data_IF_022590476430
#
_entry.id   IF_022590476430
#
_cell.length_a   1.000
_cell.length_b   1.000
_cell.length_c   1.000
_cell.angle_alpha   90.00
_cell.angle_beta   90.00
_cell.angle_gamma   90.00
#
_symmetry.space_group_name_H-M   'P 1'
#
loop_
_entity.id
_entity.type
_entity.pdbx_description
1 polymer ?
2 non-polymer ?
3 non-polymer ?
4 non-polymer ?
5 water ?
#
# COMPACT_ATOMS: atom_id res chain seq x y z
N UNK A 2 2.80 12.78 23.18
CA UNK A 2 2.29 11.41 23.10
C UNK A 2 1.92 11.07 21.65
N UNK A 3 1.26 9.92 21.47
CA UNK A 3 0.88 9.45 20.15
C UNK A 3 -0.27 10.27 19.56
N UNK A 4 -1.07 10.88 20.43
CA UNK A 4 -2.22 11.66 19.99
C UNK A 4 -1.81 13.03 19.48
N UNK A 5 -0.73 13.57 20.03
CA UNK A 5 -0.25 14.89 19.64
C UNK A 5 0.50 14.82 18.32
N UNK A 6 1.26 13.75 18.12
CA UNK A 6 2.04 13.59 16.90
C UNK A 6 1.16 13.21 15.73
N UNK A 7 0.06 12.50 16.01
CA UNK A 7 -0.88 12.11 14.96
C UNK A 7 -1.60 13.33 14.40
N UNK A 8 -1.98 14.23 15.30
CA UNK A 8 -2.63 15.47 14.91
C UNK A 8 -1.66 16.41 14.20
N UNK A 9 -0.39 16.36 14.62
CA UNK A 9 0.64 17.18 14.01
C UNK A 9 0.89 16.71 12.58
N UNK A 10 1.02 15.41 12.40
CA UNK A 10 1.28 14.84 11.08
C UNK A 10 0.06 15.06 10.19
N UNK A 11 -1.12 15.11 10.81
CA UNK A 11 -2.35 15.37 10.08
C UNK A 11 -2.29 16.77 9.45
N UNK A 12 -1.88 17.75 10.24
CA UNK A 12 -1.74 19.12 9.74
C UNK A 12 -0.70 19.17 8.63
N UNK A 13 0.43 18.52 8.84
CA UNK A 13 1.50 18.47 7.85
C UNK A 13 0.99 17.84 6.55
N UNK A 14 0.25 16.74 6.66
CA UNK A 14 -0.27 16.05 5.49
C UNK A 14 -1.19 16.97 4.68
N UNK A 15 -2.10 17.65 5.38
CA UNK A 15 -3.03 18.58 4.74
C UNK A 15 -2.30 19.64 3.93
N UNK A 16 -1.33 20.28 4.57
CA UNK A 16 -0.62 21.38 3.93
C UNK A 16 0.25 20.88 2.79
N UNK A 17 0.90 19.74 2.99
CA UNK A 17 1.79 19.19 1.97
C UNK A 17 1.03 18.70 0.74
N UNK A 18 -0.12 18.08 0.95
CA UNK A 18 -0.93 17.59 -0.14
C UNK A 18 -1.46 18.75 -0.98
N UNK A 19 -1.98 19.78 -0.33
CA UNK A 19 -2.44 20.98 -1.02
C UNK A 19 -1.30 21.60 -1.83
N UNK A 20 -0.12 21.68 -1.22
CA UNK A 20 1.05 22.22 -1.90
C UNK A 20 1.46 21.37 -3.12
N UNK A 21 1.31 20.06 -2.99
CA UNK A 21 1.61 19.16 -4.10
C UNK A 21 0.64 19.38 -5.26
N UNK A 22 -0.62 19.68 -4.94
CA UNK A 22 -1.65 19.90 -5.95
C UNK A 22 -1.51 21.25 -6.66
N UNK A 23 -0.77 22.18 -6.04
CA UNK A 23 -0.60 23.53 -6.58
C UNK A 23 0.81 23.89 -7.07
N UNK A 24 1.71 22.91 -7.11
CA UNK A 24 3.06 23.16 -7.59
C UNK A 24 3.91 24.02 -6.67
N UNK A 25 3.56 24.03 -5.39
CA UNK A 25 4.26 24.84 -4.40
C UNK A 25 5.41 24.04 -3.80
N UNK A 26 6.50 23.96 -4.56
CA UNK A 26 7.64 23.14 -4.18
C UNK A 26 8.22 23.55 -2.82
N UNK A 27 8.32 24.86 -2.59
CA UNK A 27 8.89 25.36 -1.35
C UNK A 27 8.10 24.86 -0.13
N UNK A 28 6.77 24.91 -0.21
CA UNK A 28 5.92 24.47 0.89
C UNK A 28 5.97 22.95 1.06
N UNK A 29 5.95 22.20 -0.04
CA UNK A 29 6.05 20.74 0.06
C UNK A 29 7.35 20.35 0.76
N UNK A 30 8.46 21.01 0.39
CA UNK A 30 9.75 20.75 0.99
C UNK A 30 9.74 21.02 2.50
N UNK A 31 9.18 22.16 2.88
CA UNK A 31 9.13 22.52 4.30
C UNK A 31 8.28 21.54 5.10
N UNK A 32 7.11 21.18 4.59
CA UNK A 32 6.21 20.30 5.31
C UNK A 32 6.78 18.88 5.42
N UNK A 33 7.41 18.39 4.36
CA UNK A 33 8.01 17.06 4.44
C UNK A 33 9.16 17.04 5.45
N UNK A 34 9.91 18.13 5.53
CA UNK A 34 10.97 18.25 6.53
C UNK A 34 10.39 18.14 7.94
N UNK A 35 9.20 18.71 8.13
CA UNK A 35 8.56 18.65 9.44
C UNK A 35 8.10 17.23 9.75
N UNK A 36 7.63 16.51 8.74
CA UNK A 36 7.22 15.12 8.93
C UNK A 36 8.43 14.32 9.40
N UNK A 37 9.57 14.57 8.77
CA UNK A 37 10.80 13.89 9.14
C UNK A 37 11.16 14.19 10.59
N UNK A 38 11.04 15.46 10.97
CA UNK A 38 11.43 15.87 12.31
C UNK A 38 10.48 15.32 13.37
N UNK A 39 9.20 15.18 13.03
CA UNK A 39 8.24 14.59 13.95
C UNK A 39 8.60 13.12 14.21
N UNK A 40 8.96 12.40 13.15
CA UNK A 40 9.38 11.01 13.29
C UNK A 40 10.62 10.93 14.17
N UNK A 41 11.57 11.82 13.92
CA UNK A 41 12.79 11.92 14.72
C UNK A 41 12.48 12.14 16.20
N UNK A 42 11.67 13.15 16.47
CA UNK A 42 11.41 13.56 17.85
C UNK A 42 10.65 12.50 18.62
N UNK A 43 9.81 11.73 17.93
CA UNK A 43 8.90 10.79 18.58
C UNK A 43 9.59 9.51 19.04
N UNK A 44 10.56 9.05 18.25
CA UNK A 44 11.34 7.88 18.61
C UNK A 44 10.55 6.59 18.72
N UNK A 45 9.54 6.44 17.87
CA UNK A 45 8.74 5.21 17.83
C UNK A 45 8.50 4.75 16.40
N UNK A 46 8.29 3.45 16.23
CA UNK A 46 8.00 2.91 14.91
C UNK A 46 6.62 3.38 14.46
N UNK A 47 5.71 3.57 15.42
CA UNK A 47 4.37 4.06 15.11
C UNK A 47 4.48 5.42 14.43
N UNK A 48 5.34 6.29 14.94
CA UNK A 48 5.54 7.62 14.36
C UNK A 48 6.20 7.53 12.99
N UNK A 49 7.14 6.60 12.84
CA UNK A 49 7.77 6.36 11.55
C UNK A 49 6.75 5.92 10.52
N UNK A 50 5.87 5.00 10.92
CA UNK A 50 4.84 4.48 10.04
C UNK A 50 3.91 5.60 9.58
N UNK A 51 3.50 6.44 10.53
CA UNK A 51 2.58 7.53 10.21
C UNK A 51 3.24 8.56 9.33
N UNK A 52 4.51 8.86 9.60
CA UNK A 52 5.24 9.83 8.77
C UNK A 52 5.41 9.31 7.35
N UNK A 53 5.73 8.02 7.20
CA UNK A 53 5.88 7.44 5.87
C UNK A 53 4.55 7.40 5.13
N UNK A 54 3.46 7.21 5.86
CA UNK A 54 2.13 7.27 5.24
C UNK A 54 1.86 8.67 4.70
N UNK A 55 2.22 9.69 5.46
CA UNK A 55 2.07 11.08 5.02
C UNK A 55 2.89 11.31 3.76
N UNK A 56 4.14 10.89 3.79
CA UNK A 56 5.02 11.02 2.64
C UNK A 56 4.43 10.32 1.41
N UNK A 57 3.89 9.12 1.62
CA UNK A 57 3.28 8.38 0.52
C UNK A 57 2.10 9.14 -0.08
N UNK A 58 1.23 9.66 0.77
CA UNK A 58 0.04 10.37 0.30
C UNK A 58 0.42 11.62 -0.49
N UNK A 59 1.42 12.34 0.00
CA UNK A 59 1.92 13.52 -0.70
C UNK A 59 2.50 13.16 -2.08
N UNK A 60 3.32 12.11 -2.10
CA UNK A 60 3.98 11.72 -3.34
C UNK A 60 2.97 11.15 -4.35
N UNK A 61 1.95 10.47 -3.86
CA UNK A 61 0.93 9.92 -4.76
C UNK A 61 0.14 11.06 -5.40
N UNK A 62 -0.23 12.04 -4.59
CA UNK A 62 -0.93 13.22 -5.11
C UNK A 62 -0.06 13.92 -6.15
N UNK A 63 1.22 14.08 -5.82
CA UNK A 63 2.16 14.72 -6.73
C UNK A 63 2.27 13.95 -8.04
N UNK A 64 2.33 12.63 -7.93
CA UNK A 64 2.48 11.78 -9.11
C UNK A 64 1.28 11.95 -10.04
N UNK A 65 0.09 12.14 -9.45
CA UNK A 65 -1.13 12.31 -10.22
C UNK A 65 -1.20 13.65 -10.97
N UNK A 66 -0.43 14.63 -10.48
CA UNK A 66 -0.52 16.01 -10.97
C UNK A 66 0.66 16.41 -11.86
N UNK A 67 1.61 15.50 -12.04
CA UNK A 67 2.82 15.80 -12.78
C UNK A 67 3.79 16.69 -12.00
N UNK A 68 3.68 16.64 -10.67
CA UNK A 68 4.52 17.48 -9.81
C UNK A 68 5.81 16.73 -9.49
N UNK A 69 6.76 16.79 -10.42
CA UNK A 69 7.99 16.02 -10.33
C UNK A 69 8.79 16.42 -9.10
N UNK A 70 8.86 17.72 -8.83
CA UNK A 70 9.62 18.22 -7.67
C UNK A 70 9.12 17.60 -6.38
N UNK A 71 7.80 17.59 -6.20
CA UNK A 71 7.22 17.08 -4.97
C UNK A 71 7.43 15.56 -4.84
N UNK A 72 7.35 14.82 -5.94
CA UNK A 72 7.64 13.40 -5.88
C UNK A 72 9.08 13.19 -5.42
N UNK A 73 10.00 13.95 -6.01
CA UNK A 73 11.42 13.86 -5.68
C UNK A 73 11.69 14.19 -4.21
N UNK A 74 11.09 15.26 -3.72
CA UNK A 74 11.26 15.70 -2.32
C UNK A 74 10.69 14.66 -1.37
N UNK A 75 9.52 14.15 -1.70
CA UNK A 75 8.85 13.19 -0.82
C UNK A 75 9.65 11.89 -0.72
N UNK A 76 10.14 11.38 -1.85
CA UNK A 76 10.86 10.12 -1.82
C UNK A 76 12.23 10.26 -1.16
N UNK A 77 12.85 11.43 -1.27
CA UNK A 77 14.08 11.70 -0.55
C UNK A 77 13.84 11.65 0.95
N UNK A 78 12.69 12.14 1.40
CA UNK A 78 12.38 12.09 2.82
C UNK A 78 12.08 10.66 3.26
N UNK A 79 11.44 9.86 2.40
CA UNK A 79 11.25 8.44 2.68
C UNK A 79 12.62 7.76 2.85
N UNK A 80 13.56 8.10 1.97
CA UNK A 80 14.90 7.55 2.00
C UNK A 80 15.60 7.92 3.31
N UNK A 81 15.41 9.16 3.77
CA UNK A 81 16.06 9.62 4.99
C UNK A 81 15.44 8.98 6.23
N UNK A 82 14.13 8.78 6.22
CA UNK A 82 13.46 8.11 7.32
C UNK A 82 14.01 6.68 7.40
N UNK A 83 14.20 6.04 6.25
CA UNK A 83 14.77 4.70 6.20
C UNK A 83 16.20 4.68 6.75
N UNK A 84 16.95 5.73 6.42
CA UNK A 84 18.32 5.87 6.90
C UNK A 84 18.38 6.06 8.42
N UNK A 85 17.49 6.88 8.96
CA UNK A 85 17.62 7.34 10.35
C UNK A 85 16.92 6.46 11.38
N UNK A 86 15.98 5.63 10.94
CA UNK A 86 15.14 4.88 11.87
C UNK A 86 15.87 3.72 12.53
N UNK A 87 16.84 3.15 11.83
CA UNK A 87 17.64 2.06 12.37
C UNK A 87 16.95 0.72 12.45
N UNK A 88 15.86 0.56 11.70
CA UNK A 88 15.12 -0.71 11.69
C UNK A 88 14.85 -1.22 10.27
N UNK A 89 14.80 -2.53 10.15
CA UNK A 89 14.45 -3.17 8.88
C UNK A 89 13.02 -2.84 8.50
N UNK A 90 12.15 -2.78 9.49
CA UNK A 90 10.75 -2.42 9.25
C UNK A 90 10.64 -1.08 8.52
N UNK A 91 11.41 -0.08 8.94
CA UNK A 91 11.36 1.23 8.29
C UNK A 91 11.83 1.15 6.83
N UNK A 92 12.84 0.34 6.57
CA UNK A 92 13.36 0.16 5.22
C UNK A 92 12.30 -0.48 4.31
N UNK A 93 11.65 -1.53 4.80
CA UNK A 93 10.60 -2.22 4.05
C UNK A 93 9.41 -1.30 3.80
N UNK A 94 9.04 -0.51 4.79
CA UNK A 94 7.95 0.44 4.63
C UNK A 94 8.30 1.52 3.62
N UNK A 95 9.54 1.99 3.64
CA UNK A 95 9.99 3.00 2.67
C UNK A 95 9.92 2.43 1.26
N UNK A 96 10.35 1.18 1.09
CA UNK A 96 10.26 0.52 -0.22
C UNK A 96 8.82 0.37 -0.69
N UNK A 97 7.89 0.15 0.24
CA UNK A 97 6.50 0.02 -0.16
C UNK A 97 5.94 1.37 -0.58
N UNK A 98 6.37 2.44 0.09
CA UNK A 98 6.00 3.80 -0.34
C UNK A 98 6.46 4.03 -1.78
N UNK A 99 7.73 3.72 -2.04
CA UNK A 99 8.30 3.91 -3.36
C UNK A 99 7.50 3.12 -4.41
N UNK A 100 7.14 1.88 -4.09
CA UNK A 100 6.36 1.04 -4.99
C UNK A 100 4.99 1.65 -5.31
N UNK A 101 4.30 2.11 -4.26
CA UNK A 101 2.99 2.73 -4.41
C UNK A 101 3.07 3.92 -5.34
N UNK A 102 4.06 4.78 -5.10
CA UNK A 102 4.21 6.01 -5.87
C UNK A 102 4.53 5.68 -7.34
N UNK A 103 5.43 4.73 -7.55
CA UNK A 103 5.85 4.36 -8.90
C UNK A 103 4.70 3.73 -9.67
N UNK A 104 3.88 2.94 -8.98
CA UNK A 104 2.72 2.32 -9.62
C UNK A 104 1.70 3.38 -10.06
N UNK A 105 1.39 4.33 -9.18
CA UNK A 105 0.47 5.42 -9.53
C UNK A 105 1.03 6.22 -10.71
N UNK A 106 2.33 6.51 -10.67
CA UNK A 106 2.99 7.24 -11.75
C UNK A 106 2.88 6.50 -13.08
N UNK A 107 3.08 5.19 -13.05
CA UNK A 107 2.96 4.36 -14.24
C UNK A 107 1.56 4.44 -14.85
N UNK A 108 0.55 4.53 -14.00
CA UNK A 108 -0.84 4.59 -14.43
C UNK A 108 -1.22 5.94 -15.04
N UNK A 109 -0.43 6.97 -14.75
CA UNK A 109 -0.77 8.34 -15.11
C UNK A 109 0.14 8.88 -16.21
N UNK A 110 1.04 8.05 -16.71
CA UNK A 110 1.98 8.48 -17.74
C UNK A 110 3.03 9.42 -17.20
N UNK A 111 3.24 9.38 -15.89
CA UNK A 111 4.23 10.24 -15.25
C UNK A 111 5.60 9.57 -15.25
N UNK A 112 6.33 9.74 -16.34
CA UNK A 112 7.58 9.00 -16.51
C UNK A 112 8.71 9.57 -15.65
N UNK A 113 8.65 10.85 -15.33
CA UNK A 113 9.59 11.43 -14.37
C UNK A 113 9.48 10.76 -13.02
N UNK A 114 8.25 10.56 -12.57
CA UNK A 114 7.99 10.06 -11.22
C UNK A 114 8.38 8.58 -11.15
N UNK A 115 8.14 7.84 -12.24
CA UNK A 115 8.59 6.45 -12.30
C UNK A 115 10.11 6.39 -12.16
N UNK A 116 10.80 7.22 -12.93
CA UNK A 116 12.25 7.30 -12.91
C UNK A 116 12.78 7.66 -11.52
N UNK A 117 12.17 8.66 -10.88
CA UNK A 117 12.59 9.08 -9.55
C UNK A 117 12.38 7.96 -8.54
N UNK A 118 11.19 7.37 -8.57
CA UNK A 118 10.84 6.32 -7.60
C UNK A 118 11.77 5.12 -7.74
N UNK A 119 11.99 4.66 -8.97
CA UNK A 119 12.85 3.50 -9.14
C UNK A 119 14.30 3.77 -8.74
N UNK A 120 14.77 5.01 -8.92
CA UNK A 120 16.11 5.37 -8.50
C UNK A 120 16.24 5.31 -6.98
N UNK A 121 15.19 5.72 -6.27
CA UNK A 121 15.20 5.66 -4.81
C UNK A 121 15.14 4.20 -4.36
N UNK A 122 14.40 3.35 -5.08
CA UNK A 122 14.41 1.91 -4.78
C UNK A 122 15.83 1.38 -4.93
N UNK A 123 16.51 1.77 -6.01
CA UNK A 123 17.88 1.36 -6.21
C UNK A 123 18.80 1.86 -5.10
N UNK A 124 18.60 3.10 -4.65
CA UNK A 124 19.44 3.68 -3.61
C UNK A 124 19.20 2.98 -2.27
N UNK A 125 17.95 2.62 -1.99
CA UNK A 125 17.66 1.87 -0.76
C UNK A 125 18.38 0.54 -0.79
N UNK A 126 18.33 -0.16 -1.92
CA UNK A 126 19.04 -1.44 -2.05
C UNK A 126 20.55 -1.27 -1.92
N UNK A 127 21.08 -0.20 -2.52
CA UNK A 127 22.53 0.04 -2.50
C UNK A 127 23.03 0.38 -1.09
N UNK A 128 22.24 1.14 -0.34
CA UNK A 128 22.66 1.60 0.99
C UNK A 128 22.40 0.58 2.10
N UNK A 129 21.38 -0.26 1.92
CA UNK A 129 20.95 -1.19 2.95
C UNK A 129 21.96 -2.30 3.21
N UNK A 130 22.65 -2.75 2.17
CA UNK A 130 23.65 -3.78 2.30
C UNK A 130 23.09 -5.10 2.81
N UNK A 131 21.80 -5.33 2.55
CA UNK A 131 21.18 -6.63 2.83
C UNK A 131 20.68 -7.27 1.54
N UNK A 132 20.78 -8.59 1.49
CA UNK A 132 20.22 -9.33 0.36
C UNK A 132 18.72 -9.11 0.25
N UNK A 133 18.05 -9.05 1.40
CA UNK A 133 16.61 -8.90 1.40
C UNK A 133 16.18 -7.58 0.76
N UNK A 134 16.90 -6.49 1.02
CA UNK A 134 16.56 -5.22 0.41
C UNK A 134 16.75 -5.24 -1.10
N UNK A 135 17.78 -5.94 -1.58
CA UNK A 135 17.98 -6.12 -3.01
C UNK A 135 16.80 -6.87 -3.61
N UNK A 136 16.41 -7.98 -2.98
CA UNK A 136 15.27 -8.77 -3.46
C UNK A 136 13.98 -7.95 -3.50
N UNK A 137 13.73 -7.20 -2.44
CA UNK A 137 12.51 -6.40 -2.39
C UNK A 137 12.55 -5.30 -3.44
N UNK A 138 13.71 -4.68 -3.65
CA UNK A 138 13.82 -3.64 -4.66
C UNK A 138 13.53 -4.22 -6.04
N UNK A 139 14.02 -5.43 -6.29
CA UNK A 139 13.73 -6.08 -7.56
C UNK A 139 12.24 -6.39 -7.70
N UNK A 140 11.60 -6.75 -6.60
CA UNK A 140 10.15 -6.97 -6.60
C UNK A 140 9.39 -5.66 -6.88
N UNK A 141 9.86 -4.55 -6.35
CA UNK A 141 9.28 -3.24 -6.67
C UNK A 141 9.40 -2.98 -8.17
N UNK A 142 10.59 -3.19 -8.72
CA UNK A 142 10.80 -2.95 -10.15
C UNK A 142 9.85 -3.81 -10.99
N UNK A 143 9.67 -5.08 -10.59
CA UNK A 143 8.78 -5.98 -11.32
C UNK A 143 7.32 -5.50 -11.26
N UNK A 144 6.88 -5.06 -10.09
CA UNK A 144 5.51 -4.58 -9.93
C UNK A 144 5.27 -3.36 -10.81
N UNK A 145 6.25 -2.47 -10.88
CA UNK A 145 6.14 -1.27 -11.70
C UNK A 145 6.15 -1.65 -13.19
N UNK A 146 7.03 -2.57 -13.58
CA UNK A 146 7.05 -3.09 -14.94
C UNK A 146 5.70 -3.69 -15.33
N UNK A 147 5.14 -4.53 -14.45
CA UNK A 147 3.83 -5.14 -14.71
C UNK A 147 2.76 -4.08 -14.96
N UNK A 148 2.72 -3.08 -14.11
CA UNK A 148 1.71 -2.03 -14.25
C UNK A 148 1.93 -1.23 -15.53
N UNK A 149 3.18 -0.92 -15.84
CA UNK A 149 3.51 -0.16 -17.03
C UNK A 149 3.11 -0.92 -18.29
N UNK A 150 3.32 -2.23 -18.31
CA UNK A 150 2.90 -3.04 -19.45
C UNK A 150 1.39 -3.00 -19.60
N UNK A 151 0.68 -3.12 -18.48
CA UNK A 151 -0.78 -3.14 -18.47
C UNK A 151 -1.36 -1.83 -19.04
N UNK A 152 -0.70 -0.72 -18.74
CA UNK A 152 -1.19 0.61 -19.09
C UNK A 152 -0.63 1.14 -20.40
N UNK A 153 0.25 0.38 -21.04
CA UNK A 153 0.86 0.79 -22.29
C UNK A 153 1.87 1.92 -22.15
N UNK A 154 2.47 2.01 -20.97
CA UNK A 154 3.47 3.02 -20.67
C UNK A 154 4.86 2.51 -21.04
N UNK A 155 5.24 2.65 -22.31
CA UNK A 155 6.46 2.03 -22.81
C UNK A 155 7.69 2.66 -22.14
N UNK A 156 7.65 3.97 -21.90
CA UNK A 156 8.72 4.67 -21.19
C UNK A 156 9.01 3.99 -19.84
N UNK A 157 7.96 3.74 -19.07
CA UNK A 157 8.12 3.12 -17.75
C UNK A 157 8.58 1.66 -17.83
N UNK A 158 8.15 0.92 -18.86
CA UNK A 158 8.63 -0.44 -19.03
C UNK A 158 10.14 -0.40 -19.25
N UNK A 159 10.59 0.53 -20.08
CA UNK A 159 12.00 0.62 -20.41
C UNK A 159 12.82 1.07 -19.20
N UNK A 160 12.28 2.01 -18.44
CA UNK A 160 12.97 2.49 -17.24
C UNK A 160 13.10 1.37 -16.22
N UNK A 161 12.04 0.59 -16.02
CA UNK A 161 12.11 -0.54 -15.10
C UNK A 161 13.15 -1.56 -15.56
N UNK A 162 13.24 -1.80 -16.87
CA UNK A 162 14.25 -2.71 -17.39
C UNK A 162 15.66 -2.22 -17.06
N UNK A 163 15.89 -0.93 -17.24
CA UNK A 163 17.21 -0.36 -17.00
C UNK A 163 17.61 -0.45 -15.53
N UNK A 164 16.66 -0.19 -14.64
CA UNK A 164 16.93 -0.26 -13.21
C UNK A 164 17.14 -1.72 -12.77
N UNK A 165 16.35 -2.63 -13.31
CA UNK A 165 16.55 -4.05 -13.03
C UNK A 165 17.96 -4.47 -13.43
N UNK A 166 18.38 -4.08 -14.63
CA UNK A 166 19.71 -4.42 -15.13
C UNK A 166 20.79 -3.88 -14.18
N UNK A 167 20.60 -2.64 -13.74
CA UNK A 167 21.56 -1.98 -12.87
C UNK A 167 21.69 -2.71 -11.54
N UNK A 168 20.56 -3.05 -10.93
CA UNK A 168 20.58 -3.80 -9.67
C UNK A 168 21.25 -5.15 -9.91
N UNK A 169 20.86 -5.83 -11.00
CA UNK A 169 21.41 -7.15 -11.29
C UNK A 169 22.91 -7.11 -11.57
N UNK A 170 23.37 -6.04 -12.21
CA UNK A 170 24.78 -5.90 -12.55
C UNK A 170 25.63 -5.46 -11.35
N UNK A 171 25.07 -4.63 -10.49
CA UNK A 171 25.85 -3.89 -9.50
C UNK A 171 25.59 -4.29 -8.05
N UNK A 172 24.49 -5.01 -7.80
CA UNK A 172 24.15 -5.35 -6.42
C UNK A 172 25.17 -6.28 -5.78
N UNK A 173 25.85 -7.07 -6.61
CA UNK A 173 26.89 -7.95 -6.11
C UNK A 173 27.95 -7.17 -5.35
N UNK A 174 28.25 -5.98 -5.84
CA UNK A 174 29.22 -5.10 -5.21
C UNK A 174 28.66 -4.41 -3.99
N UNK A 175 27.41 -3.99 -4.07
CA UNK A 175 26.74 -3.32 -2.95
C UNK A 175 26.73 -4.18 -1.70
N UNK A 176 26.50 -5.48 -1.89
CA UNK A 176 26.33 -6.40 -0.77
C UNK A 176 27.64 -6.68 -0.03
N UNK A 177 28.71 -6.92 -0.79
CA UNK A 177 30.01 -7.18 -0.19
C UNK A 177 30.63 -5.89 0.33
N UNK A 178 30.50 -4.82 -0.43
CA UNK A 178 31.05 -3.53 -0.06
C UNK A 178 30.10 -2.77 0.86
N UNK B 2 -11.65 -9.65 23.94
CA UNK B 2 -11.15 -8.31 24.27
C UNK B 2 -11.97 -7.69 25.40
N UNK B 3 -11.66 -6.45 25.74
CA UNK B 3 -12.35 -5.76 26.82
C UNK B 3 -13.73 -5.30 26.37
N UNK B 4 -14.54 -4.86 27.33
CA UNK B 4 -15.89 -4.41 27.04
C UNK B 4 -15.91 -3.00 26.44
N UNK B 5 -15.08 -2.12 27.00
CA UNK B 5 -14.99 -0.74 26.53
C UNK B 5 -14.46 -0.67 25.10
N UNK B 6 -13.45 -1.48 24.82
CA UNK B 6 -12.86 -1.53 23.48
C UNK B 6 -13.86 -2.09 22.47
N UNK B 7 -14.73 -2.98 22.95
CA UNK B 7 -15.76 -3.57 22.11
C UNK B 7 -16.78 -2.51 21.74
N UNK B 8 -17.06 -1.61 22.69
CA UNK B 8 -17.99 -0.52 22.48
C UNK B 8 -17.37 0.52 21.54
N UNK B 9 -16.06 0.74 21.68
CA UNK B 9 -15.35 1.69 20.84
C UNK B 9 -15.33 1.21 19.39
N UNK B 10 -15.08 -0.08 19.19
CA UNK B 10 -15.04 -0.62 17.83
C UNK B 10 -16.40 -0.51 17.14
N UNK B 11 -17.47 -0.64 17.90
CA UNK B 11 -18.81 -0.60 17.29
C UNK B 11 -19.21 0.82 16.92
N UNK B 12 -18.80 1.81 17.72
CA UNK B 12 -19.08 3.20 17.38
C UNK B 12 -18.22 3.61 16.18
N UNK B 13 -16.99 3.13 16.16
CA UNK B 13 -16.10 3.33 15.02
C UNK B 13 -16.73 2.69 13.78
N UNK B 14 -17.26 1.49 13.94
CA UNK B 14 -17.91 0.78 12.84
C UNK B 14 -19.10 1.57 12.32
N UNK B 15 -19.90 2.11 13.23
CA UNK B 15 -21.08 2.87 12.85
C UNK B 15 -20.69 4.11 12.06
N UNK B 16 -19.68 4.83 12.53
CA UNK B 16 -19.23 6.05 11.87
C UNK B 16 -18.61 5.74 10.52
N UNK B 17 -17.83 4.67 10.47
CA UNK B 17 -17.14 4.28 9.24
C UNK B 17 -18.12 3.80 8.19
N UNK B 18 -19.12 3.03 8.61
CA UNK B 18 -20.14 2.55 7.70
C UNK B 18 -20.93 3.74 7.15
N UNK B 19 -21.27 4.68 8.03
CA UNK B 19 -22.03 5.85 7.59
C UNK B 19 -21.21 6.67 6.59
N UNK B 20 -19.91 6.78 6.85
CA UNK B 20 -19.02 7.48 5.92
C UNK B 20 -18.96 6.79 4.55
N UNK B 21 -18.93 5.46 4.56
CA UNK B 21 -18.93 4.69 3.32
C UNK B 21 -20.26 4.82 2.58
N UNK B 22 -21.34 5.04 3.32
CA UNK B 22 -22.67 5.24 2.72
C UNK B 22 -22.80 6.60 2.06
N UNK B 23 -22.21 7.62 2.68
CA UNK B 23 -22.45 9.01 2.32
C UNK B 23 -21.43 9.56 1.32
N UNK B 24 -20.29 8.91 1.23
CA UNK B 24 -19.22 9.35 0.35
C UNK B 24 -18.17 10.20 1.03
N UNK B 25 -17.75 9.79 2.22
CA UNK B 25 -16.66 10.49 2.91
C UNK B 25 -15.50 9.55 3.18
N UNK B 26 -14.63 9.41 2.20
CA UNK B 26 -13.55 8.44 2.27
C UNK B 26 -12.53 8.82 3.33
N UNK B 27 -12.34 10.13 3.51
CA UNK B 27 -11.43 10.62 4.55
C UNK B 27 -11.87 10.13 5.91
N UNK B 28 -13.18 10.15 6.17
CA UNK B 28 -13.71 9.68 7.43
C UNK B 28 -13.58 8.16 7.54
N UNK B 29 -13.77 7.43 6.43
CA UNK B 29 -13.57 5.99 6.45
C UNK B 29 -12.14 5.68 6.91
N UNK B 30 -11.18 6.37 6.31
CA UNK B 30 -9.77 6.20 6.63
C UNK B 30 -9.51 6.49 8.11
N UNK B 31 -10.03 7.61 8.58
CA UNK B 31 -9.79 8.05 9.96
C UNK B 31 -10.33 7.03 10.95
N UNK B 32 -11.56 6.59 10.73
CA UNK B 32 -12.19 5.66 11.65
C UNK B 32 -11.53 4.29 11.63
N UNK B 33 -11.15 3.79 10.46
CA UNK B 33 -10.53 2.47 10.42
C UNK B 33 -9.11 2.49 10.99
N UNK B 34 -8.47 3.66 10.99
CA UNK B 34 -7.19 3.80 11.65
C UNK B 34 -7.36 3.55 13.15
N UNK B 35 -8.49 4.01 13.70
CA UNK B 35 -8.78 3.81 15.11
C UNK B 35 -9.05 2.33 15.39
N UNK B 36 -9.73 1.66 14.47
CA UNK B 36 -9.97 0.22 14.60
C UNK B 36 -8.66 -0.55 14.63
N UNK B 37 -7.73 -0.16 13.76
CA UNK B 37 -6.40 -0.75 13.72
C UNK B 37 -5.69 -0.55 15.06
N UNK B 38 -5.79 0.66 15.61
CA UNK B 38 -5.15 0.99 16.88
C UNK B 38 -5.77 0.22 18.06
N UNK B 39 -7.09 0.06 18.03
CA UNK B 39 -7.78 -0.65 19.11
C UNK B 39 -7.34 -2.11 19.12
N UNK B 40 -7.11 -2.66 17.93
CA UNK B 40 -6.61 -4.02 17.82
C UNK B 40 -5.22 -4.13 18.43
N UNK B 41 -4.36 -3.17 18.09
CA UNK B 41 -3.02 -3.10 18.66
C UNK B 41 -3.06 -3.05 20.18
N UNK B 42 -3.94 -2.21 20.71
CA UNK B 42 -4.01 -1.97 22.14
C UNK B 42 -4.46 -3.21 22.90
N UNK B 43 -5.28 -4.04 22.25
CA UNK B 43 -5.81 -5.24 22.88
C UNK B 43 -4.80 -6.38 22.89
N UNK B 44 -4.15 -6.60 21.75
CA UNK B 44 -3.10 -7.60 21.67
C UNK B 44 -3.58 -9.03 21.75
N UNK B 45 -4.83 -9.28 21.34
CA UNK B 45 -5.40 -10.64 21.35
C UNK B 45 -5.90 -11.02 19.96
N UNK B 46 -5.96 -12.33 19.70
CA UNK B 46 -6.50 -12.81 18.43
C UNK B 46 -7.97 -12.41 18.33
N UNK B 47 -8.67 -12.38 19.45
CA UNK B 47 -10.07 -11.97 19.43
C UNK B 47 -10.24 -10.54 18.91
N UNK B 48 -9.36 -9.65 19.35
CA UNK B 48 -9.42 -8.26 18.92
C UNK B 48 -9.07 -8.11 17.45
N UNK B 49 -8.13 -8.93 16.98
CA UNK B 49 -7.84 -8.97 15.56
C UNK B 49 -9.09 -9.36 14.78
N UNK B 50 -9.81 -10.37 15.27
CA UNK B 50 -11.03 -10.81 14.60
C UNK B 50 -12.10 -9.73 14.54
N UNK B 51 -12.30 -9.03 15.66
CA UNK B 51 -13.30 -7.98 15.72
C UNK B 51 -12.95 -6.83 14.79
N UNK B 52 -11.68 -6.45 14.80
CA UNK B 52 -11.22 -5.37 13.94
C UNK B 52 -11.36 -5.73 12.47
N UNK B 53 -11.03 -6.96 12.11
CA UNK B 53 -11.19 -7.38 10.71
C UNK B 53 -12.67 -7.43 10.30
N UNK B 54 -13.55 -7.71 11.26
CA UNK B 54 -14.99 -7.73 11.00
C UNK B 54 -15.51 -6.31 10.71
N UNK B 55 -15.00 -5.33 11.45
CA UNK B 55 -15.34 -3.93 11.19
C UNK B 55 -14.85 -3.53 9.80
N UNK B 56 -13.60 -3.85 9.49
CA UNK B 56 -13.05 -3.56 8.17
C UNK B 56 -13.91 -4.17 7.06
N UNK B 57 -14.31 -5.43 7.23
CA UNK B 57 -15.16 -6.12 6.27
C UNK B 57 -16.49 -5.41 6.07
N UNK B 58 -17.14 -5.02 7.17
CA UNK B 58 -18.43 -4.33 7.08
C UNK B 58 -18.32 -3.02 6.31
N UNK B 59 -17.26 -2.25 6.61
CA UNK B 59 -17.04 -0.98 5.93
C UNK B 59 -16.72 -1.18 4.45
N UNK B 60 -15.83 -2.12 4.15
CA UNK B 60 -15.45 -2.39 2.76
C UNK B 60 -16.62 -2.90 1.94
N UNK B 61 -17.46 -3.74 2.54
CA UNK B 61 -18.63 -4.25 1.85
C UNK B 61 -19.62 -3.14 1.58
N UNK B 62 -19.79 -2.23 2.53
CA UNK B 62 -20.69 -1.11 2.30
C UNK B 62 -20.18 -0.26 1.14
N UNK B 63 -18.88 0.02 1.13
CA UNK B 63 -18.25 0.77 0.06
C UNK B 63 -18.43 0.08 -1.30
N UNK B 64 -18.28 -1.24 -1.34
CA UNK B 64 -18.46 -2.01 -2.57
C UNK B 64 -19.92 -1.99 -3.06
N UNK B 65 -20.87 -1.92 -2.13
CA UNK B 65 -22.29 -1.84 -2.51
C UNK B 65 -22.65 -0.47 -3.07
N UNK B 66 -21.98 0.57 -2.55
CA UNK B 66 -22.31 1.95 -2.91
C UNK B 66 -21.59 2.43 -4.17
N UNK B 67 -20.46 1.82 -4.49
CA UNK B 67 -19.66 2.22 -5.62
C UNK B 67 -18.54 3.17 -5.26
N UNK B 68 -17.97 3.00 -4.08
CA UNK B 68 -16.86 3.85 -3.65
C UNK B 68 -15.58 3.02 -3.61
N UNK B 69 -14.90 2.96 -4.73
CA UNK B 69 -13.71 2.11 -4.85
C UNK B 69 -12.58 2.66 -4.00
N UNK B 70 -12.49 3.99 -3.87
CA UNK B 70 -11.50 4.60 -3.00
C UNK B 70 -11.63 4.09 -1.56
N UNK B 71 -12.85 4.04 -1.04
CA UNK B 71 -13.09 3.56 0.32
C UNK B 71 -12.83 2.04 0.45
N UNK B 72 -13.12 1.28 -0.60
CA UNK B 72 -12.79 -0.13 -0.62
C UNK B 72 -11.28 -0.30 -0.45
N UNK B 73 -10.52 0.49 -1.22
CA UNK B 73 -9.06 0.42 -1.17
C UNK B 73 -8.54 0.80 0.22
N UNK B 74 -9.05 1.90 0.77
CA UNK B 74 -8.64 2.33 2.11
C UNK B 74 -8.93 1.26 3.16
N UNK B 75 -10.12 0.65 3.09
CA UNK B 75 -10.49 -0.37 4.05
C UNK B 75 -9.61 -1.62 3.92
N UNK B 76 -9.36 -2.07 2.69
CA UNK B 76 -8.60 -3.30 2.54
C UNK B 76 -7.13 -3.10 2.88
N UNK B 77 -6.64 -1.88 2.75
CA UNK B 77 -5.29 -1.51 3.24
C UNK B 77 -5.19 -1.82 4.73
N UNK B 78 -6.22 -1.48 5.48
CA UNK B 78 -6.19 -1.70 6.93
C UNK B 78 -6.22 -3.20 7.21
N UNK B 79 -6.93 -3.97 6.38
CA UNK B 79 -6.91 -5.44 6.54
C UNK B 79 -5.48 -5.96 6.32
N UNK B 80 -4.82 -5.45 5.29
CA UNK B 80 -3.42 -5.79 5.03
C UNK B 80 -2.50 -5.44 6.20
N UNK B 81 -2.72 -4.27 6.79
CA UNK B 81 -1.91 -3.82 7.92
C UNK B 81 -2.14 -4.67 9.16
N UNK B 82 -3.40 -5.05 9.41
CA UNK B 82 -3.72 -5.92 10.55
C UNK B 82 -3.00 -7.27 10.42
N UNK B 83 -3.04 -7.86 9.23
CA UNK B 83 -2.37 -9.14 9.00
C UNK B 83 -0.86 -8.99 9.15
N UNK B 84 -0.35 -7.85 8.71
CA UNK B 84 1.08 -7.54 8.78
C UNK B 84 1.55 -7.41 10.22
N UNK B 85 0.77 -6.70 11.04
CA UNK B 85 1.18 -6.42 12.40
C UNK B 85 0.95 -7.59 13.35
N UNK B 86 -0.14 -8.33 13.13
CA UNK B 86 -0.44 -9.50 13.94
C UNK B 86 0.60 -10.59 13.72
N UNK B 87 0.84 -10.91 12.45
CA UNK B 87 1.88 -11.85 12.08
C UNK B 87 1.45 -13.31 12.19
N UNK B 88 0.29 -13.56 12.80
CA UNK B 88 -0.18 -14.92 13.00
C UNK B 88 -0.74 -15.49 11.70
N UNK B 89 -0.67 -16.81 11.57
CA UNK B 89 -1.20 -17.49 10.40
C UNK B 89 -2.70 -17.23 10.32
N UNK B 90 -3.35 -17.16 11.48
CA UNK B 90 -4.79 -16.96 11.52
C UNK B 90 -5.18 -15.56 11.04
N UNK B 91 -4.37 -14.56 11.38
CA UNK B 91 -4.65 -13.19 10.95
C UNK B 91 -4.57 -13.10 9.43
N UNK B 92 -3.58 -13.78 8.85
CA UNK B 92 -3.41 -13.79 7.40
C UNK B 92 -4.61 -14.46 6.74
N UNK B 93 -5.02 -15.59 7.30
CA UNK B 93 -6.18 -16.32 6.77
C UNK B 93 -7.43 -15.46 6.83
N UNK B 94 -7.66 -14.82 7.99
CA UNK B 94 -8.86 -14.01 8.17
C UNK B 94 -8.86 -12.79 7.26
N UNK B 95 -7.70 -12.15 7.11
CA UNK B 95 -7.58 -11.02 6.22
C UNK B 95 -7.91 -11.42 4.78
N UNK B 96 -7.42 -12.57 4.34
CA UNK B 96 -7.73 -13.03 2.98
C UNK B 96 -9.22 -13.34 2.83
N UNK B 97 -9.85 -13.83 3.89
CA UNK B 97 -11.28 -14.08 3.84
C UNK B 97 -12.06 -12.77 3.71
N UNK B 98 -11.63 -11.72 4.41
CA UNK B 98 -12.21 -10.40 4.24
C UNK B 98 -12.06 -9.92 2.80
N UNK B 99 -10.85 -10.04 2.26
CA UNK B 99 -10.59 -9.60 0.89
C UNK B 99 -11.50 -10.37 -0.09
N UNK B 100 -11.66 -11.67 0.14
CA UNK B 100 -12.51 -12.50 -0.72
C UNK B 100 -13.96 -12.02 -0.70
N UNK B 101 -14.49 -11.75 0.49
CA UNK B 101 -15.87 -11.32 0.62
C UNK B 101 -16.13 -10.00 -0.11
N UNK B 102 -15.17 -9.09 -0.02
CA UNK B 102 -15.28 -7.78 -0.65
C UNK B 102 -15.16 -7.91 -2.17
N UNK B 103 -14.24 -8.76 -2.64
CA UNK B 103 -14.09 -8.96 -4.07
C UNK B 103 -15.34 -9.60 -4.67
N UNK B 104 -15.94 -10.54 -3.94
CA UNK B 104 -17.16 -11.18 -4.39
C UNK B 104 -18.31 -10.18 -4.44
N UNK B 105 -18.42 -9.32 -3.44
CA UNK B 105 -19.45 -8.29 -3.47
C UNK B 105 -19.27 -7.37 -4.68
N UNK B 106 -18.02 -6.99 -4.95
CA UNK B 106 -17.72 -6.11 -6.08
C UNK B 106 -18.10 -6.79 -7.40
N UNK B 107 -17.82 -8.09 -7.50
CA UNK B 107 -18.15 -8.85 -8.70
C UNK B 107 -19.67 -8.95 -8.88
N UNK B 108 -20.39 -9.08 -7.77
CA UNK B 108 -21.86 -9.17 -7.84
C UNK B 108 -22.48 -7.83 -8.23
N UNK B 109 -21.80 -6.73 -7.93
CA UNK B 109 -22.31 -5.39 -8.19
C UNK B 109 -21.96 -4.87 -9.58
N UNK B 110 -20.92 -5.44 -10.19
CA UNK B 110 -20.44 -4.96 -11.48
C UNK B 110 -19.37 -3.90 -11.35
N UNK B 111 -18.55 -3.99 -10.30
CA UNK B 111 -17.45 -3.05 -10.10
C UNK B 111 -16.10 -3.72 -10.29
N UNK B 112 -15.64 -3.72 -11.55
CA UNK B 112 -14.38 -4.36 -11.89
C UNK B 112 -13.19 -3.67 -11.23
N UNK B 113 -13.25 -2.36 -11.09
CA UNK B 113 -12.17 -1.64 -10.44
C UNK B 113 -11.97 -2.14 -9.00
N UNK B 114 -13.06 -2.32 -8.26
CA UNK B 114 -12.98 -2.80 -6.88
C UNK B 114 -12.53 -4.28 -6.82
N UNK B 115 -12.92 -5.07 -7.81
CA UNK B 115 -12.42 -6.45 -7.93
C UNK B 115 -10.89 -6.43 -8.06
N UNK B 116 -10.39 -5.57 -8.94
CA UNK B 116 -8.95 -5.47 -9.19
C UNK B 116 -8.22 -5.04 -7.91
N UNK B 117 -8.77 -4.04 -7.23
CA UNK B 117 -8.16 -3.54 -5.99
C UNK B 117 -8.12 -4.61 -4.91
N UNK B 118 -9.22 -5.35 -4.76
CA UNK B 118 -9.29 -6.39 -3.75
C UNK B 118 -8.29 -7.49 -4.06
N UNK B 119 -8.24 -7.92 -5.32
CA UNK B 119 -7.35 -9.01 -5.67
C UNK B 119 -5.89 -8.61 -5.51
N UNK B 120 -5.58 -7.35 -5.74
CA UNK B 120 -4.22 -6.86 -5.53
C UNK B 120 -3.85 -7.03 -4.07
N UNK B 121 -4.77 -6.73 -3.17
CA UNK B 121 -4.48 -6.83 -1.75
C UNK B 121 -4.27 -8.29 -1.35
N UNK B 122 -5.03 -9.21 -1.97
CA UNK B 122 -4.83 -10.63 -1.74
C UNK B 122 -3.42 -11.01 -2.15
N UNK B 123 -2.99 -10.50 -3.30
CA UNK B 123 -1.66 -10.75 -3.82
C UNK B 123 -0.61 -10.19 -2.85
N UNK B 124 -0.85 -9.00 -2.32
CA UNK B 124 0.12 -8.36 -1.44
C UNK B 124 0.20 -9.06 -0.08
N UNK B 125 -0.93 -9.54 0.41
CA UNK B 125 -0.95 -10.30 1.66
C UNK B 125 -0.08 -11.55 1.51
N UNK B 126 -0.16 -12.18 0.33
CA UNK B 126 0.64 -13.36 0.03
C UNK B 126 2.12 -13.00 -0.14
N UNK B 127 2.38 -11.87 -0.80
CA UNK B 127 3.77 -11.42 -0.98
C UNK B 127 4.43 -11.17 0.36
N UNK B 128 3.71 -10.53 1.28
CA UNK B 128 4.29 -10.13 2.55
C UNK B 128 4.38 -11.30 3.52
N UNK B 129 3.49 -12.27 3.39
CA UNK B 129 3.48 -13.44 4.25
C UNK B 129 4.57 -14.43 3.83
N UNK B 130 4.62 -14.72 2.54
CA UNK B 130 5.63 -15.60 1.99
C UNK B 130 5.55 -17.03 2.47
N UNK B 131 4.33 -17.48 2.76
CA UNK B 131 4.10 -18.86 3.21
C UNK B 131 3.32 -19.64 2.15
N UNK B 132 3.53 -20.95 2.14
CA UNK B 132 2.82 -21.83 1.23
C UNK B 132 1.31 -21.71 1.42
N UNK B 133 0.89 -21.66 2.69
CA UNK B 133 -0.53 -21.55 3.02
C UNK B 133 -1.11 -20.24 2.49
N UNK B 134 -0.38 -19.15 2.63
CA UNK B 134 -0.85 -17.85 2.17
C UNK B 134 -1.03 -17.83 0.65
N UNK B 135 -0.08 -18.43 -0.05
CA UNK B 135 -0.15 -18.50 -1.50
C UNK B 135 -1.33 -19.34 -1.95
N UNK B 136 -1.55 -20.46 -1.26
CA UNK B 136 -2.66 -21.35 -1.59
C UNK B 136 -4.00 -20.67 -1.36
N UNK B 137 -4.14 -19.99 -0.22
CA UNK B 137 -5.38 -19.28 0.10
C UNK B 137 -5.64 -18.15 -0.88
N UNK B 138 -4.59 -17.42 -1.25
CA UNK B 138 -4.73 -16.33 -2.21
C UNK B 138 -5.21 -16.86 -3.55
N UNK B 139 -4.67 -18.01 -3.96
CA UNK B 139 -5.09 -18.63 -5.22
C UNK B 139 -6.56 -19.03 -5.16
N UNK B 140 -6.99 -19.53 -4.00
CA UNK B 140 -8.37 -19.92 -3.82
C UNK B 140 -9.27 -18.70 -3.91
N UNK B 141 -8.81 -17.59 -3.36
CA UNK B 141 -9.56 -16.33 -3.45
C UNK B 141 -9.74 -15.95 -4.92
N UNK B 142 -8.65 -15.99 -5.68
CA UNK B 142 -8.70 -15.61 -7.09
C UNK B 142 -9.67 -16.51 -7.86
N UNK B 143 -9.64 -17.81 -7.57
CA UNK B 143 -10.51 -18.77 -8.23
C UNK B 143 -11.97 -18.47 -7.94
N UNK B 144 -12.29 -18.20 -6.68
CA UNK B 144 -13.65 -17.89 -6.29
C UNK B 144 -14.17 -16.62 -6.97
N UNK B 145 -13.30 -15.62 -7.08
CA UNK B 145 -13.70 -14.36 -7.67
C UNK B 145 -13.86 -14.54 -9.18
N UNK B 146 -12.96 -15.28 -9.82
CA UNK B 146 -13.11 -15.65 -11.23
C UNK B 146 -14.44 -16.36 -11.47
N UNK B 147 -14.76 -17.34 -10.63
CA UNK B 147 -16.02 -18.08 -10.77
C UNK B 147 -17.23 -17.16 -10.63
N UNK B 148 -17.17 -16.23 -9.68
CA UNK B 148 -18.26 -15.28 -9.50
C UNK B 148 -18.44 -14.38 -10.73
N UNK B 149 -17.33 -13.90 -11.29
CA UNK B 149 -17.36 -13.03 -12.46
C UNK B 149 -17.94 -13.76 -13.67
N UNK B 150 -17.62 -15.04 -13.81
CA UNK B 150 -18.18 -15.84 -14.90
C UNK B 150 -19.68 -16.00 -14.72
N UNK B 151 -20.09 -16.26 -13.49
CA UNK B 151 -21.50 -16.43 -13.15
C UNK B 151 -22.30 -15.16 -13.40
N UNK B 152 -21.70 -14.02 -13.07
CA UNK B 152 -22.38 -12.74 -13.20
C UNK B 152 -22.40 -12.25 -14.64
N UNK B 153 -21.45 -12.72 -15.44
CA UNK B 153 -21.28 -12.27 -16.81
C UNK B 153 -20.47 -10.99 -16.89
N UNK B 154 -19.22 -11.06 -16.43
CA UNK B 154 -18.34 -9.90 -16.43
C UNK B 154 -16.94 -10.31 -16.85
N UNK B 155 -16.67 -10.25 -18.14
CA UNK B 155 -15.42 -10.77 -18.66
C UNK B 155 -14.25 -9.86 -18.26
N UNK B 156 -14.51 -8.59 -18.00
CA UNK B 156 -13.46 -7.69 -17.54
C UNK B 156 -12.93 -8.17 -16.19
N UNK B 157 -13.83 -8.56 -15.31
CA UNK B 157 -13.45 -9.05 -14.00
C UNK B 157 -12.80 -10.42 -14.12
N UNK B 158 -13.26 -11.26 -15.06
CA UNK B 158 -12.60 -12.53 -15.33
C UNK B 158 -11.14 -12.28 -15.68
N UNK B 159 -10.89 -11.30 -16.55
CA UNK B 159 -9.54 -11.01 -16.99
C UNK B 159 -8.66 -10.42 -15.89
N UNK B 160 -9.23 -9.59 -15.02
CA UNK B 160 -8.48 -9.09 -13.87
C UNK B 160 -8.04 -10.24 -12.98
N UNK B 161 -8.94 -11.20 -12.75
CA UNK B 161 -8.61 -12.37 -11.95
C UNK B 161 -7.47 -13.17 -12.58
N UNK B 162 -7.53 -13.34 -13.90
CA UNK B 162 -6.50 -14.07 -14.66
C UNK B 162 -5.12 -13.42 -14.54
N UNK B 163 -5.09 -12.09 -14.52
CA UNK B 163 -3.83 -11.36 -14.41
C UNK B 163 -3.18 -11.61 -13.05
N UNK B 164 -3.99 -11.60 -11.99
CA UNK B 164 -3.48 -11.85 -10.65
C UNK B 164 -3.04 -13.31 -10.51
N UNK B 165 -3.82 -14.24 -11.07
CA UNK B 165 -3.43 -15.65 -11.08
C UNK B 165 -2.05 -15.81 -11.69
N UNK B 166 -1.81 -15.19 -12.83
CA UNK B 166 -0.53 -15.29 -13.51
C UNK B 166 0.61 -14.74 -12.64
N UNK B 167 0.36 -13.62 -11.98
CA UNK B 167 1.40 -13.00 -11.15
C UNK B 167 1.79 -13.88 -9.98
N UNK B 168 0.79 -14.44 -9.30
CA UNK B 168 1.05 -15.35 -8.19
C UNK B 168 1.92 -16.50 -8.67
N UNK B 169 1.52 -17.14 -9.77
CA UNK B 169 2.23 -18.31 -10.25
C UNK B 169 3.62 -17.97 -10.78
N UNK B 170 3.81 -16.73 -11.19
CA UNK B 170 5.12 -16.26 -11.66
C UNK B 170 6.07 -15.94 -10.51
N UNK B 171 5.53 -15.38 -9.43
CA UNK B 171 6.33 -14.80 -8.35
C UNK B 171 6.41 -15.67 -7.10
N UNK B 172 5.36 -16.46 -6.84
CA UNK B 172 5.21 -17.16 -5.56
C UNK B 172 6.44 -17.94 -5.15
N UNK B 173 7.19 -18.44 -6.12
CA UNK B 173 8.42 -19.15 -5.85
C UNK B 173 9.44 -18.27 -5.14
N UNK B 174 9.45 -16.99 -5.49
CA UNK B 174 10.39 -16.04 -4.92
C UNK B 174 10.03 -15.62 -3.52
N UNK B 175 8.74 -15.62 -3.20
CA UNK B 175 8.27 -15.18 -1.88
C UNK B 175 8.70 -16.16 -0.79
N UNK B 176 8.68 -17.44 -1.11
CA UNK B 176 9.03 -18.47 -0.15
C UNK B 176 10.55 -18.55 0.03
X LIG C 1 18.52 -0.01 9.13
X LIG C 1 19.81 0.58 9.05
X LIG C 1 18.64 -1.35 9.83
X LIG C 1 19.36 -2.24 9.00
X LIG C 1 19.39 -3.57 9.50
X LIG C 1 20.24 -4.40 8.58
X LIG C 1 23.85 -2.82 7.87
X LIG C 1 23.86 -4.24 8.02
X LIG C 1 22.45 -4.76 7.89
X LIG C 1 21.58 -3.96 8.68
X LIG C 1 18.06 -0.17 8.15
X LIG C 1 17.82 0.61 9.72
X LIG C 1 19.71 1.44 8.63
X LIG C 1 17.63 -1.74 10.03
X LIG C 1 19.15 -1.22 10.80
X LIG C 1 18.38 -3.99 9.55
X LIG C 1 19.81 -3.59 10.52
X LIG C 1 19.87 -4.31 7.55
X LIG C 1 20.16 -5.47 8.88
X LIG C 1 24.25 -4.52 9.02
X LIG C 1 24.49 -4.72 7.26
X LIG C 1 22.42 -5.81 8.22
X LIG C 1 22.15 -4.72 6.83
X LIG D 1 21.77 -1.44 8.40
X LIG E 1 -1.56 -4.96 -22.36
X LIG E 1 -1.42 -4.49 -23.71
X LIG E 1 -2.11 -3.14 -23.86
X LIG E 1 -1.10 -2.13 -23.83
X LIG E 1 -0.85 -1.56 -25.12
X LIG E 1 0.62 -1.14 -25.17
X LIG E 1 1.23 -1.71 -26.33
X LIG E 1 2.66 -1.66 -26.26
X LIG E 1 3.25 -2.56 -27.33
X LIG E 1 2.72 -3.87 -27.16
X LIG E 1 3.72 -4.83 -26.83
X LIG E 1 3.05 -6.13 -26.38
X LIG E 1 3.54 -7.23 -27.15
X LIG E 1 -1.13 -5.83 -22.28
X LIG E 1 -1.87 -5.20 -24.40
X LIG E 1 -0.36 -4.40 -23.96
X LIG E 1 -2.81 -2.98 -23.04
X LIG E 1 -2.65 -3.10 -24.81
X LIG E 1 -1.48 -0.70 -25.28
X LIG E 1 -1.05 -2.30 -25.90
X LIG E 1 1.14 -1.49 -24.27
X LIG E 1 0.70 -0.06 -25.21
X LIG E 1 3.00 -1.99 -25.28
X LIG E 1 3.00 -0.63 -26.41
X LIG E 1 4.34 -2.58 -27.25
X LIG E 1 3.00 -2.18 -28.33
X LIG E 1 4.36 -4.45 -26.03
X LIG E 1 4.34 -5.03 -27.70
X LIG E 1 1.97 -6.04 -26.49
X LIG E 1 3.27 -6.29 -25.32
X LIG E 1 3.10 -8.04 -26.86
#
# INVERSE_FOLDING_TARGET
>A
MTTEDERRELEKVARKAIEAAREGNTDEVREQLQRALEIARESGTTEAVKLALEVVARVAIEAARRGNTDAVREALEVALEIARESGTTEAVKLALEVVARVAIEAARRGNTDAVREALEVALEIARESGTEEAVRLALEVVKRVSDEAKKQGNEDAVKEAEEVRKKIEEESGGWLEHHHHHH
>B
MTTEDERRELEKVARKAIEAAREGNTDEVREQLQRALEIARESGTTEAVKLALEVVARVAIEAARRGNTDAVREALEVALEIARESGTTEAVKLALEVVARVAIEAARRGNTDAVREALEVALEIARESGTEEAVRLALEVVKRVSDEAKKQGNEDAVKEAEEVRKKIEEESGGWLEHHHHHH
>C hetero
1 PGE C1 O1 C2 O2 C3 C4 O4 C6 C5 O3 H1 H12 HO1 H2 H22 H3 H32 H4 H42 H6 H62 H5 H52
>D hetero
1 NA NA
>E hetero
1 PG4 O1 C1 C2 O2 C3 C4 O3 C5 C6 O4 C7 C8 O5 HO1 H11 H12 H21 H22 H31 H32 H41 H42 H51 H52 H61 H62 H71 H72 H81 H82 HO5
#
